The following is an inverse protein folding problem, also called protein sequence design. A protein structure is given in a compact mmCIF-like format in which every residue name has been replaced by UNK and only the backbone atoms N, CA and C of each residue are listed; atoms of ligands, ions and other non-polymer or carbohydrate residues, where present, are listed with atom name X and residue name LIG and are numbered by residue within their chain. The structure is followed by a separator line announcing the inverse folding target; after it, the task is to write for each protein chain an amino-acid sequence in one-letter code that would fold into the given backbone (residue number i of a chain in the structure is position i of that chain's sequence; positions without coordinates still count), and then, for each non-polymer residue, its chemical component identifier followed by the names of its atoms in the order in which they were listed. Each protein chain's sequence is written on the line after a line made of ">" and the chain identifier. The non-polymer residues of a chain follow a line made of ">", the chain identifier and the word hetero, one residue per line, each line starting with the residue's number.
data_IF_321548601089
#
_entry.id   IF_321548601089
#
_cell.length_a   1.000
_cell.length_b   1.000
_cell.length_c   1.000
_cell.angle_alpha   90.00
_cell.angle_beta   90.00
_cell.angle_gamma   90.00
#
_symmetry.space_group_name_H-M   'P 1'
#
loop_
_entity.id
_entity.type
_entity.pdbx_description
1 polymer ?
#
# COMPACT_ATOMS: atom_id res chain seq x y z
N UNK A 1 9.60 -14.73 -6.36
CA UNK A 1 9.76 -14.17 -5.27
C UNK A 1 9.82 -12.86 -5.47
N UNK A 2 8.82 -12.20 -5.25
CA UNK A 2 8.30 -10.82 -6.00
C UNK A 2 9.70 -9.96 -4.53
N UNK A 3 9.86 -9.25 -5.28
CA UNK A 3 11.05 -8.75 -4.42
C UNK A 3 10.20 -7.19 -3.78
N UNK A 4 9.55 -7.36 -2.27
CA UNK A 4 8.89 -7.07 -1.38
C UNK A 4 9.16 -5.61 -1.13
N UNK A 5 10.70 -5.08 -1.53
CA UNK A 5 11.33 -3.86 -1.26
C UNK A 5 10.84 -2.79 -2.20
N UNK A 6 10.39 -2.98 -3.65
CA UNK A 6 10.24 -2.42 -4.59
C UNK A 6 8.68 -1.54 -3.74
N UNK A 7 7.48 -2.61 -3.25
CA UNK A 7 6.04 -2.01 -2.64
C UNK A 7 6.44 -1.45 -1.56
N UNK A 8 7.38 -1.77 -0.66
CA UNK A 8 7.62 -0.58 0.35
C UNK A 8 8.41 0.75 0.10
N UNK A 9 9.52 0.40 -0.72
CA UNK A 9 10.11 1.96 -1.08
C UNK A 9 8.61 2.67 -1.22
N UNK A 10 8.18 2.30 -2.68
CA UNK A 10 6.55 2.62 -3.59
C UNK A 10 5.76 3.77 -1.94
N UNK A 11 5.56 2.65 -1.40
CA UNK A 11 4.62 2.86 0.16
C UNK A 11 4.92 4.12 0.71
N UNK A 12 6.38 3.89 1.32
CA UNK A 12 7.16 4.79 1.72
C UNK A 12 7.21 6.68 1.35
N UNK A 13 7.43 6.17 -0.30
CA UNK A 13 7.58 7.46 -1.08
C UNK A 13 6.27 8.29 -1.11
N UNK A 14 4.70 7.32 -1.18
CA UNK A 14 3.56 7.89 -1.23
C UNK A 14 3.04 8.14 0.15
N UNK A 15 3.74 7.81 1.24
CA UNK A 15 3.06 8.22 2.75
C UNK A 15 3.71 9.67 2.92
N UNK A 16 2.72 10.13 3.84
CA UNK A 16 2.65 12.09 4.23
C UNK A 16 2.77 12.25 5.80
N UNK A 17 3.13 12.83 6.21
CA UNK A 17 3.60 13.18 7.64
C UNK A 17 2.30 14.32 7.77
N UNK A 18 1.30 13.87 9.15
CA UNK A 18 0.47 14.50 9.68
C UNK A 18 0.87 15.99 10.88
N UNK A 19 0.36 16.84 11.12
CA UNK A 19 0.37 17.51 11.74
C UNK A 19 1.17 17.05 13.30
N UNK A 20 0.62 16.44 13.61
CA UNK A 20 0.57 15.38 14.80
C UNK A 20 1.97 14.56 14.89
N UNK A 21 2.73 14.48 13.74
CA UNK A 21 4.08 13.91 13.60
C UNK A 21 4.01 12.35 13.10
N UNK A 22 3.02 12.24 12.65
CA UNK A 22 2.40 10.79 12.48
C UNK A 22 3.33 10.82 10.95
N UNK A 23 3.23 9.41 10.13
CA UNK A 23 3.48 8.79 8.81
C UNK A 23 2.68 8.11 8.07
N UNK A 24 1.33 8.48 7.61
CA UNK A 24 0.74 7.62 7.27
C UNK A 24 0.60 7.39 5.52
N UNK A 25 -0.73 6.06 5.13
CA UNK A 25 -1.03 6.08 3.84
C UNK A 25 -2.44 5.96 3.49
N UNK A 26 -2.72 6.56 2.79
CA UNK A 26 -4.34 5.93 2.23
C UNK A 26 -4.72 4.55 2.45
N UNK A 27 -5.54 3.92 2.35
CA UNK A 27 -6.30 2.78 1.92
C UNK A 27 -7.43 3.16 1.67
N UNK A 28 -7.65 2.59 0.19
CA UNK A 28 -9.16 2.23 -0.31
C UNK A 28 -9.56 0.56 -0.74
N UNK A 29 -9.62 -0.16 0.04
CA UNK A 29 -9.96 -1.31 0.19
C UNK A 29 -9.93 -1.98 1.29
N UNK A 30 -11.56 -2.59 1.92
CA UNK A 30 -12.22 -2.17 3.05
C UNK A 30 -13.11 -1.97 3.20
N UNK A 31 -14.24 -2.17 4.09
CA UNK A 31 -15.43 -1.50 4.93
C UNK A 31 -15.34 0.00 5.12
N UNK A 32 -14.16 0.82 5.31
CA UNK A 32 -14.07 1.87 5.11
C UNK A 32 -12.48 2.66 4.62
N UNK A 33 -12.60 2.92 4.24
CA UNK A 33 -11.31 3.99 3.73
C UNK A 33 -10.50 4.82 4.61
N UNK A 34 -9.14 4.56 4.99
CA UNK A 34 -8.63 4.85 6.15
C UNK A 34 -7.34 5.03 6.23
N UNK A 35 -6.56 5.83 6.89
CA UNK A 35 -5.68 6.38 6.77
C UNK A 35 -4.69 5.36 7.83
N UNK A 36 -3.52 4.78 7.52
CA UNK A 36 -2.69 3.44 8.23
C UNK A 36 -1.12 4.25 8.64
N UNK A 37 -0.57 4.17 9.67
CA UNK A 37 0.33 4.32 9.72
C UNK A 37 1.42 3.34 8.52
N UNK A 38 2.02 4.47 8.50
CA UNK A 38 3.20 3.73 7.08
C UNK A 38 3.94 2.05 7.96
N UNK A 39 3.93 2.38 9.25
CA UNK A 39 4.79 1.35 9.78
C UNK A 39 3.83 0.33 9.77
N UNK A 40 2.74 -0.10 9.66
CA UNK A 40 1.55 -0.77 9.49
C UNK A 40 1.56 -1.31 8.20
N UNK A 41 1.56 -0.66 7.43
CA UNK A 41 1.66 -0.71 5.99
C UNK A 41 2.52 -1.95 5.28
N UNK A 42 3.61 -1.20 5.76
CA UNK A 42 5.05 -2.12 5.64
C UNK A 42 4.73 -3.82 6.39
N UNK A 43 4.37 -3.55 7.41
CA UNK A 43 4.13 -5.15 8.36
C UNK A 43 3.26 -5.67 7.58
N UNK A 44 2.04 -5.24 7.07
CA UNK A 44 1.16 -6.13 6.02
C UNK A 44 1.48 -6.38 4.74
N UNK A 45 2.64 -5.21 4.23
CA UNK A 45 3.17 -5.73 3.13
C UNK A 45 4.10 -7.21 2.89
N UNK A 46 5.15 -6.94 4.03
CA UNK A 46 5.93 -8.75 4.47
C UNK A 46 5.11 -9.47 4.84
N UNK A 47 3.90 -9.27 5.60
CA UNK A 47 2.76 -10.27 6.22
C UNK A 47 2.31 -10.98 4.71
N UNK A 48 1.51 -10.19 4.15
CA UNK A 48 1.34 -10.36 2.44
C UNK A 48 1.19 -11.84 2.17
N UNK A 49 0.04 -12.55 1.35
CA UNK A 49 0.60 -13.74 0.88
C UNK A 49 0.48 -13.54 -0.79
N UNK A 50 0.05 -12.05 -1.18
CA UNK A 50 0.40 -11.71 -2.30
C UNK A 50 0.19 -9.97 -2.37
N UNK A 51 1.49 -9.37 -2.94
CA UNK A 51 1.09 -8.00 -3.33
C UNK A 51 1.42 -8.05 -4.94
N UNK A 52 0.89 -6.92 -4.78
CA UNK A 52 1.16 -7.02 -6.94
C UNK A 52 0.41 -5.37 -6.86
N UNK A 53 1.16 -5.08 -8.01
CA UNK A 53 0.19 -3.48 -8.95
C UNK A 53 -1.11 -4.08 -9.76
N UNK A 54 -1.91 -3.30 -9.67
CA UNK A 54 -3.41 -3.33 -10.94
C UNK A 54 -4.08 -1.81 -10.92
N UNK A 55 -3.68 -1.13 -11.87
CA UNK A 55 -3.98 0.20 -12.56
C UNK A 55 -5.40 -0.16 -12.20
N UNK A 56 -6.27 -0.54 -11.95
CA UNK A 56 -7.67 -0.67 -12.23
C UNK A 56 -8.75 -0.13 -11.06
N UNK A 57 -8.45 0.03 -10.11
CA UNK A 57 -9.00 0.88 -8.96
C UNK A 57 -8.42 2.44 -8.35
N UNK A 58 -9.82 2.76 -8.84
CA UNK A 58 -9.27 4.68 -8.49
C UNK A 58 -8.15 5.45 -8.50
N UNK A 59 -7.24 4.85 -9.30
CA UNK A 59 -6.18 5.19 -9.91
C UNK A 59 -4.95 4.90 -9.11
N UNK A 60 -5.23 3.59 -8.40
CA UNK A 60 -4.41 3.17 -7.27
C UNK A 60 -3.61 1.81 -7.58
N UNK A 61 -2.34 1.55 -7.48
CA UNK A 61 -1.76 0.65 -7.88
C UNK A 61 -1.66 -0.54 -7.16
N UNK A 62 -1.39 -0.17 -5.74
CA UNK A 62 -0.73 -1.06 -4.70
C UNK A 62 -1.75 -1.67 -4.37
N UNK A 63 -1.73 -3.25 -4.37
CA UNK A 63 -2.96 -4.05 -3.84
C UNK A 63 -1.72 -5.21 -2.62
N UNK A 64 -2.29 -5.10 -1.54
CA UNK A 64 -2.62 -6.47 -0.80
C UNK A 64 -3.08 -7.06 -0.07
N UNK A 65 -2.67 -8.44 -0.60
CA UNK A 65 -3.70 -9.36 0.30
C UNK A 65 -3.08 -10.54 1.32
N UNK A 66 -3.87 -10.69 2.17
CA UNK A 66 -3.71 -11.53 4.09
C UNK A 66 -4.81 -12.44 3.95
N UNK A 67 -4.82 -13.67 3.51
CA UNK A 67 -5.93 -14.65 3.71
C UNK A 67 -6.98 -14.11 2.79
N UNK A 68 -8.27 -13.53 3.43
CA UNK A 68 -9.47 -13.35 2.75
C UNK A 68 -9.16 -11.75 2.84
N UNK A 69 -8.42 -11.09 3.75
CA UNK A 69 -8.41 -9.69 3.76
C UNK A 69 -7.72 -8.81 2.11
N UNK A 70 -8.00 -7.89 2.21
CA UNK A 70 -7.50 -7.07 0.50
C UNK A 70 -7.77 -5.53 1.20
N UNK A 71 -6.43 -4.84 0.77
CA UNK A 71 -6.16 -3.51 0.75
C UNK A 71 -5.51 -3.23 -0.36
N UNK A 72 -5.82 -1.76 -0.32
CA UNK A 72 -5.71 -1.27 -2.05
C UNK A 72 -5.11 0.36 -1.53
N UNK A 73 -3.71 0.41 -1.25
CA UNK A 73 -2.69 1.57 -0.64
C UNK A 73 -3.08 2.53 -1.73
N UNK A 74 -3.39 3.93 -1.41
CA UNK A 74 -3.06 4.95 -2.58
C UNK A 74 -1.09 5.20 -3.03
N UNK A 75 -1.01 4.41 -4.19
CA UNK A 75 0.17 4.40 -3.51
C UNK A 75 0.50 3.88 -5.44
N UNK A 76 1.12 4.88 -6.17
CA UNK A 76 1.42 4.56 -7.61
C UNK A 76 2.65 3.63 -8.17
N UNK A 77 2.34 2.64 -9.16
CA UNK A 77 3.32 1.80 -9.51
C UNK A 77 4.51 2.84 -10.06
N UNK A 78 5.57 2.78 -10.26
CA UNK A 78 6.86 2.72 -10.51
C UNK A 78 6.51 3.08 -11.94
N UNK A 79 7.31 4.07 -12.83
CA UNK A 79 6.61 4.48 -14.58
C UNK A 79 7.82 2.95 -14.90
N UNK A 80 6.92 2.21 -16.12
CA UNK A 80 7.33 1.54 -16.48
C UNK A 80 7.29 -0.23 -15.80
N UNK A 81 6.79 -0.26 -14.96
CA UNK A 81 5.95 -1.30 -14.09
C UNK A 81 4.49 -1.63 -14.62
N UNK A 82 3.42 -1.32 -15.18
CA UNK A 82 2.64 -1.25 -15.69
C UNK A 82 2.20 -2.14 -16.95
#
# INVERSE_FOLDING_TARGET
>A
MSNRSEFIEAATAAAFKTEDGRTILHCFGGMCGADWDLADVIAEIEGADIVWWDGHFLDHDLRVATGRRRWSFNVKAPEGLA
#
